data_IF_681072072875
#
_entry.id   IF_681072072875
#
_cell.length_a   1.000
_cell.length_b   1.000
_cell.length_c   1.000
_cell.angle_alpha   90.00
_cell.angle_beta   90.00
_cell.angle_gamma   90.00
#
_symmetry.space_group_name_H-M   'P 1'
#
loop_
_entity.id
_entity.type
_entity.pdbx_description
1 polymer ?
#
# COMPACT_ATOMS: atom_id res chain seq x y z
N UNK A 1 -16.41 3.16 5.09
CA UNK A 1 -15.66 3.11 6.68
C UNK A 1 -15.70 1.64 7.15
N UNK A 2 -14.68 1.24 7.02
CA UNK A 2 -14.13 -0.31 7.10
C UNK A 2 -14.15 -0.81 8.42
N UNK A 3 -14.45 -2.24 9.12
CA UNK A 3 -13.95 -2.72 9.50
C UNK A 3 -13.08 -3.46 9.79
N UNK A 4 -12.04 -3.48 10.55
CA UNK A 4 -10.50 -4.29 10.09
C UNK A 4 -11.00 -5.83 10.32
N UNK A 5 -11.22 -6.18 8.97
CA UNK A 5 -11.19 -7.46 8.57
C UNK A 5 -10.22 -7.85 7.76
N UNK A 6 -9.82 -9.36 6.91
CA UNK A 6 -8.47 -9.35 5.79
C UNK A 6 -9.19 -8.85 4.01
N UNK A 7 -11.01 -8.32 4.20
CA UNK A 7 -11.14 -8.01 2.75
C UNK A 7 -11.06 -6.81 2.82
N UNK A 8 -10.89 -5.86 3.93
CA UNK A 8 -11.19 -4.48 3.60
C UNK A 8 -9.62 -3.69 4.00
N UNK A 9 -8.95 -5.01 4.42
CA UNK A 9 -7.31 -4.35 4.07
C UNK A 9 -6.59 -4.73 2.67
N UNK A 10 -7.25 -5.97 2.26
CA UNK A 10 -6.80 -6.51 1.30
C UNK A 10 -7.19 -5.20 0.17
N UNK A 11 -8.65 -4.43 0.29
CA UNK A 11 -9.25 -3.63 -0.39
C UNK A 11 -8.19 -2.32 -0.53
N UNK A 12 -8.05 -2.04 1.15
CA UNK A 12 -7.01 -1.12 1.48
C UNK A 12 -5.48 -0.93 0.24
N UNK A 13 -5.18 -2.03 0.30
CA UNK A 13 -3.76 -2.62 -0.40
C UNK A 13 -4.26 -2.23 -1.68
N UNK A 14 -4.95 -2.46 -2.74
CA UNK A 14 -5.06 -2.45 -3.72
C UNK A 14 -5.55 -1.07 -4.13
N UNK A 15 -6.59 -0.37 -3.47
CA UNK A 15 -6.80 0.74 -3.60
C UNK A 15 -5.95 1.55 -3.68
N UNK A 16 -4.67 1.73 -2.49
CA UNK A 16 -3.50 2.50 -2.26
C UNK A 16 -2.53 2.54 -3.31
N UNK A 17 -2.55 0.83 -3.81
CA UNK A 17 -1.10 1.00 -4.91
C UNK A 17 -1.92 1.44 -6.48
N UNK A 18 -3.36 1.38 -6.09
CA UNK A 18 -4.21 1.90 -8.06
C UNK A 18 -3.79 3.52 -7.95
N UNK A 19 -3.83 4.26 -6.59
CA UNK A 19 -3.52 5.46 -6.41
C UNK A 19 -2.32 5.97 -6.55
N UNK A 20 -1.39 5.12 -6.35
CA UNK A 20 -0.25 5.17 -5.89
C UNK A 20 0.54 5.38 -7.58
N UNK A 21 0.11 3.97 -8.17
CA UNK A 21 0.49 3.94 -9.94
C UNK A 21 -0.09 5.41 -10.27
N UNK A 22 -1.00 5.97 -10.27
CA UNK A 22 -1.57 7.09 -10.78
C UNK A 22 -1.10 8.00 -10.61
N UNK A 23 -0.59 8.27 -8.99
CA UNK A 23 0.39 9.56 -8.73
C UNK A 23 1.64 9.52 -9.70
N UNK A 24 2.27 7.95 -10.02
CA UNK A 24 3.61 7.84 -10.25
C UNK A 24 3.64 8.13 -12.03
N UNK A 25 1.90 8.22 -12.50
CA UNK A 25 2.08 8.08 -13.97
C UNK A 25 1.97 9.92 -14.67
N UNK A 26 1.60 10.56 -13.16
CA UNK A 26 1.71 12.14 -13.41
C UNK A 26 2.68 12.42 -13.40
N UNK A 27 3.52 12.17 -12.35
CA UNK A 27 4.96 12.17 -11.76
C UNK A 27 5.86 12.22 -13.14
N UNK A 28 5.68 11.26 -13.56
CA UNK A 28 6.88 10.77 -14.58
C UNK A 28 6.87 11.14 -16.21
N UNK A 29 5.01 11.18 -16.58
CA UNK A 29 4.61 11.49 -17.67
C UNK A 29 4.63 10.73 -18.42
N UNK A 30 4.52 9.25 -18.23
CA UNK A 30 4.05 8.23 -18.47
C UNK A 30 2.94 7.86 -18.01
N UNK A 31 2.36 7.15 -19.18
CA UNK A 31 0.89 6.75 -19.67
C UNK A 31 0.76 5.45 -19.69
N UNK A 32 1.47 5.00 -19.74
CA UNK A 32 1.01 3.20 -20.31
C UNK A 32 -0.06 2.51 -19.27
N UNK A 33 0.03 2.67 -17.89
CA UNK A 33 -0.87 2.66 -17.16
C UNK A 33 -2.72 2.50 -17.47
N UNK A 34 -2.85 3.30 -18.83
CA UNK A 34 -3.94 3.74 -19.16
C UNK A 34 -3.71 3.07 -21.07
N UNK A 35 -2.62 3.19 -21.50
CA UNK A 35 -2.82 2.63 -23.16
C UNK A 35 -1.33 1.88 -23.24
N UNK A 36 -1.71 0.57 -22.58
CA UNK A 36 -0.40 -0.23 -22.82
C UNK A 36 0.23 -0.74 -23.76
N UNK A 37 -0.63 -0.82 -24.46
CA UNK A 37 -0.34 -1.36 -26.39
C UNK A 37 -0.24 -3.00 -26.20
N UNK A 38 -0.84 -3.58 -25.44
CA UNK A 38 -1.36 -4.81 -25.54
C UNK A 38 -2.42 -5.19 -26.77
N UNK A 39 -0.98 -6.22 -27.62
CA UNK A 39 -1.67 -6.56 -28.81
C UNK A 39 -1.62 -8.07 -28.66
N UNK A 40 -1.39 -8.99 -27.44
CA UNK A 40 -1.52 -10.35 -27.82
C UNK A 40 -1.70 -10.57 -26.19
N UNK A 41 -2.02 -12.04 -25.70
CA UNK A 41 -2.34 -12.58 -24.31
C UNK A 41 -1.01 -12.65 -23.56
N UNK A 42 0.15 -13.03 -24.27
CA UNK A 42 1.37 -12.49 -23.40
C UNK A 42 1.53 -11.09 -23.03
N UNK A 43 1.53 -10.28 -24.05
CA UNK A 43 1.44 -8.65 -23.38
C UNK A 43 0.69 -8.29 -22.64
N UNK A 44 -0.78 -8.96 -22.09
CA UNK A 44 -1.59 -8.22 -21.11
C UNK A 44 -0.75 -9.43 -20.36
N UNK A 45 -0.18 -10.79 -19.91
CA UNK A 45 0.13 -11.10 -18.93
C UNK A 45 1.50 -10.25 -18.64
N UNK A 46 2.31 -9.72 -19.04
CA UNK A 46 3.54 -9.03 -18.92
C UNK A 46 3.22 -8.07 -18.32
N UNK A 47 2.29 -7.43 -18.58
CA UNK A 47 1.36 -6.06 -18.44
C UNK A 47 1.31 -6.27 -16.60
N UNK A 48 -0.11 -7.16 -16.64
CA UNK A 48 -0.80 -7.36 -15.02
C UNK A 48 0.84 -8.40 -14.34
N UNK A 49 1.32 -8.70 -15.00
CA UNK A 49 2.74 -9.38 -14.10
C UNK A 49 3.65 -8.12 -13.34
N UNK A 50 4.05 -6.97 -14.32
CA UNK A 50 4.69 -5.52 -13.56
C UNK A 50 3.97 -4.58 -13.04
N UNK A 51 2.53 -5.00 -13.22
CA UNK A 51 1.53 -3.69 -12.48
C UNK A 51 1.36 -4.31 -10.65
N UNK A 52 0.86 -5.74 -10.93
CA UNK A 52 0.75 -6.73 -9.72
C UNK A 52 1.44 -7.35 -8.68
N UNK A 53 2.68 -7.54 -9.36
CA UNK A 53 3.74 -8.10 -8.62
C UNK A 53 3.87 -7.41 -6.96
N UNK A 54 4.30 -6.31 -7.36
CA UNK A 54 4.40 -5.31 -5.85
C UNK A 54 3.66 -5.08 -5.41
N UNK A 55 2.01 -4.41 -5.26
CA UNK A 55 1.32 -5.16 -4.89
C UNK A 55 0.78 -6.36 -4.05
N UNK A 56 0.63 -7.49 -5.28
CA UNK A 56 0.64 -8.83 -4.44
C UNK A 56 1.79 -9.31 -3.49
N UNK A 57 3.04 -8.72 -3.80
CA UNK A 57 3.90 -9.15 -2.89
C UNK A 57 4.08 -8.43 -1.12
N UNK A 58 2.90 -6.91 -1.31
CA UNK A 58 2.83 -6.57 0.08
C UNK A 58 1.73 -6.98 0.70
N UNK A 59 0.53 -7.51 -0.33
CA UNK A 59 -0.50 -8.45 0.30
C UNK A 59 0.15 -9.84 1.23
N UNK A 60 0.83 -10.35 0.46
CA UNK A 60 0.95 -11.55 1.22
C UNK A 60 1.88 -11.12 2.41
N UNK A 61 3.02 -10.07 2.57
CA UNK A 61 3.92 -9.71 3.54
C UNK A 61 3.01 -8.99 4.66
N UNK A 62 2.00 -8.32 4.51
CA UNK A 62 1.49 -7.35 5.10
C UNK A 62 0.06 -7.08 6.05
N UNK A 63 -0.81 -7.91 4.69
CA UNK A 63 -1.94 -8.51 5.54
C UNK A 63 -2.15 -9.10 6.52
N UNK A 64 -1.81 -9.76 6.93
CA UNK A 64 -1.54 -10.61 8.17
C UNK A 64 -1.13 -9.57 9.53
N UNK A 65 -0.03 -9.15 9.50
CA UNK A 65 0.57 -8.05 10.19
C UNK A 65 -0.29 -6.57 10.50
N UNK A 66 -1.16 -6.48 9.08
CA UNK A 66 -1.98 -5.19 9.60
C UNK A 66 -2.92 -6.01 10.66
N UNK A 67 -3.63 -6.75 10.18
CA UNK A 67 -4.93 -7.27 10.58
C UNK A 67 -4.49 -7.28 11.77
N UNK A 68 -3.71 -7.83 12.37
CA UNK A 68 -3.14 -8.02 14.19
C UNK A 68 -2.97 -6.67 14.62
N UNK A 69 -2.34 -6.06 13.81
CA UNK A 69 -1.96 -4.70 14.84
C UNK A 69 -3.76 -3.96 14.99
N UNK A 70 -4.63 -4.44 14.54
CA UNK A 70 -5.87 -3.32 15.32
C UNK A 70 -6.05 -4.73 16.01
N UNK A 71 -5.82 -5.97 16.54
CA UNK A 71 -6.04 -6.18 17.89
C UNK A 71 -5.51 -5.83 18.75
N UNK A 72 -4.03 -5.03 18.82
CA UNK A 72 -3.53 -4.69 19.21
C UNK A 72 -3.82 -3.89 20.52
N UNK A 73 -4.18 -3.93 21.98
CA UNK A 73 -5.06 -3.47 23.19
C UNK A 73 -3.96 -2.04 23.05
N UNK A 74 -2.79 -1.81 23.99
CA UNK A 74 -2.43 -0.53 23.66
C UNK A 74 -1.91 0.01 22.63
N UNK A 75 -1.80 1.14 22.87
CA UNK A 75 -2.26 2.38 21.40
C UNK A 75 -0.46 2.58 21.16
N UNK A 76 -0.04 2.47 22.29
CA UNK A 76 1.93 2.86 21.91
C UNK A 76 2.33 2.03 20.82
N UNK A 77 1.82 0.28 20.96
CA UNK A 77 2.26 -0.95 20.18
C UNK A 77 1.61 -0.93 19.11
N UNK A 78 0.62 -0.34 18.79
CA UNK A 78 -0.20 -0.01 17.39
C UNK A 78 0.03 1.12 16.66
N UNK A 79 0.79 2.09 17.29
CA UNK A 79 1.19 2.75 16.15
C UNK A 79 2.46 2.07 15.90
N UNK A 80 3.56 1.50 16.97
CA UNK A 80 4.95 1.11 16.84
C UNK A 80 4.83 0.09 15.28
N UNK A 81 3.81 -0.74 15.56
CA UNK A 81 3.85 -1.67 14.80
C UNK A 81 3.61 -1.23 13.41
N UNK A 82 2.53 -0.16 13.10
CA UNK A 82 2.45 0.47 11.94
C UNK A 82 3.47 1.48 11.26
N UNK A 83 4.33 2.10 12.09
CA UNK A 83 5.48 2.40 12.00
C UNK A 83 6.47 1.24 10.89
N UNK A 84 6.26 0.28 11.88
CA UNK A 84 7.94 -0.57 11.21
C UNK A 84 6.76 -1.32 9.94
N UNK A 85 5.87 -1.33 9.82
CA UNK A 85 5.09 -1.60 8.48
C UNK A 85 5.74 -0.69 7.34
N UNK A 86 5.44 0.47 7.55
CA UNK A 86 5.20 1.17 6.88
C UNK A 86 7.67 1.91 6.32
N UNK A 87 8.09 1.59 7.61
CA UNK A 87 9.66 1.62 7.16
C UNK A 87 9.83 -0.05 6.12
N UNK A 88 9.94 -0.61 6.65
CA UNK A 88 9.60 -2.36 5.83
C UNK A 88 9.30 -2.08 4.23
N UNK A 89 8.17 -1.28 4.00
CA UNK A 89 7.37 -1.34 2.74
C UNK A 89 8.06 0.13 2.11
N UNK A 90 8.82 0.58 2.61
CA UNK A 90 9.81 1.97 2.29
C UNK A 90 10.69 1.22 1.60
N UNK A 91 11.52 0.33 2.53
CA UNK A 91 12.74 -0.32 2.11
C UNK A 91 12.71 -1.51 1.14
N UNK A 92 11.20 -2.27 0.84
CA UNK A 92 11.08 -3.22 -0.42
C UNK A 92 10.85 -2.34 -1.45
N UNK A 93 9.72 -1.46 -1.50
CA UNK A 93 9.61 -0.84 -2.67
C UNK A 93 10.59 -0.10 -3.37
N UNK A 94 11.78 1.12 -2.58
CA UNK A 94 13.11 1.24 -3.22
C UNK A 94 13.81 0.57 -3.38
N UNK A 95 14.11 -0.63 -2.64
CA UNK A 95 15.14 -1.48 -3.49
C UNK A 95 14.67 -2.32 -4.34
N UNK A 96 13.24 -3.05 -4.56
CA UNK A 96 13.06 -3.81 -5.85
C UNK A 96 12.38 -2.48 -6.64
N UNK A 97 11.85 -1.56 -6.56
CA UNK A 97 11.14 -0.70 -7.30
C UNK A 97 11.80 0.49 -8.04
N UNK A 98 12.69 1.07 -6.62
CA UNK A 98 13.23 2.39 -7.12
C UNK A 98 14.20 2.70 -6.86
N UNK A 99 15.39 1.77 -7.37
CA UNK A 99 16.72 2.53 -7.05
C UNK A 99 17.43 3.20 -7.12
N UNK A 100 16.73 3.97 -8.66
CA UNK A 100 17.58 5.46 -8.90
C UNK A 100 16.78 6.69 -8.29
N UNK A 101 15.54 6.88 -8.18
CA UNK A 101 15.11 7.58 -7.20
C UNK A 101 14.07 7.45 -5.87
N UNK A 102 14.81 7.76 -4.94
CA UNK A 102 13.94 7.05 -3.59
C UNK A 102 13.03 7.93 -2.64
N UNK A 103 12.88 8.82 -3.39
CA UNK A 103 11.52 9.98 -3.26
C UNK A 103 9.98 8.63 -3.55
N UNK A 104 10.29 8.02 -4.51
CA UNK A 104 9.06 7.53 -4.66
C UNK A 104 8.80 6.59 -3.90
N UNK A 105 9.72 5.82 -2.68
CA UNK A 105 9.95 5.29 -1.71
C UNK A 105 8.64 6.58 -0.78
N UNK A 106 9.09 7.39 -0.58
CA UNK A 106 8.62 8.00 0.24
C UNK A 106 7.23 8.59 -0.22
N UNK A 107 6.54 8.93 -1.50
CA UNK A 107 5.59 9.10 -1.76
C UNK A 107 4.36 7.53 -1.45
N UNK A 108 5.10 6.82 -1.53
CA UNK A 108 4.15 5.44 -1.35
C UNK A 108 4.09 5.32 -0.22
N UNK A 109 4.84 5.89 0.93
CA UNK A 109 4.68 5.81 2.52
C UNK A 109 3.84 7.06 3.10
N UNK A 110 3.66 8.02 2.35
CA UNK A 110 2.54 9.01 2.44
C UNK A 110 1.13 8.93 2.09
N UNK A 111 1.25 8.31 0.90
CA UNK A 111 -0.20 7.98 0.20
C UNK A 111 -0.78 6.25 1.48
N UNK A 112 0.33 5.72 1.58
CA UNK A 112 -0.24 4.54 2.48
C UNK A 112 -0.98 5.34 3.69
N UNK A 113 -0.16 5.60 4.27
CA UNK A 113 -0.44 6.86 5.90
C UNK A 113 -1.86 7.28 5.70
N UNK A 114 -2.25 8.29 4.67
CA UNK A 114 -3.21 9.12 4.25
C UNK A 114 -4.21 7.34 3.84
N UNK A 115 -3.76 6.96 3.54
CA UNK A 115 -5.17 6.16 2.95
C UNK A 115 -5.75 5.47 4.20
N UNK A 116 -4.55 5.05 4.67
CA UNK A 116 -4.74 4.21 6.17
C UNK A 116 -5.60 4.75 6.54
N UNK A 117 -5.33 6.49 7.81
CA UNK A 117 -6.09 6.79 7.87
C UNK A 117 -7.59 6.76 7.37
N UNK A 118 -7.73 7.50 6.13
CA UNK A 118 -9.02 7.78 5.44
C UNK A 118 -9.92 6.21 5.78
N UNK A 119 -9.63 5.20 5.20
CA UNK A 119 -10.00 3.69 5.72
C UNK A 119 -10.35 3.40 6.85
N UNK A 120 -9.84 3.78 8.10
CA UNK A 120 -9.77 3.23 9.45
C UNK A 120 -9.39 4.47 10.53
N UNK A 121 -9.94 5.41 10.01
CA UNK A 121 -9.95 6.56 11.44
C UNK A 121 -11.02 6.50 12.33
N UNK A 122 -12.35 6.22 11.81
CA UNK A 122 -12.79 5.50 13.35
C UNK A 122 -12.12 4.61 14.55
N UNK A 123 -11.96 3.20 13.88
CA UNK A 123 -10.96 2.18 14.26
C UNK A 123 -9.96 2.64 15.47
N UNK A 124 -9.31 3.88 15.02
CA UNK A 124 -7.63 4.38 15.40
C UNK A 124 -8.54 4.97 16.44
N UNK A 125 -9.13 5.99 16.46
CA UNK A 125 -9.72 7.26 17.50
C UNK A 125 -10.66 6.32 17.97
N UNK A 126 -11.22 5.44 18.18
CA UNK A 126 -11.71 4.46 19.33
C UNK A 126 -10.41 3.83 20.27
N UNK A 127 -9.46 3.59 19.35
CA UNK A 127 -8.04 3.10 20.02
C UNK A 127 -7.40 3.92 21.25
N UNK A 128 -8.11 5.55 20.26
CA UNK A 128 -7.25 6.87 21.35
C UNK A 128 -7.97 6.97 22.45
N UNK A 129 -8.76 6.75 21.92
CA UNK A 129 -10.07 7.30 23.46
C UNK A 129 -9.83 6.31 24.56
N UNK A 130 -9.98 5.24 24.45
CA UNK A 130 -9.88 4.09 25.22
C UNK A 130 -7.97 3.37 25.72
N UNK A 131 -6.92 4.36 25.16
CA UNK A 131 -5.66 4.82 25.49
C UNK A 131 -5.33 5.02 26.63
#
# INVERSE_FOLDING_TARGET
>A
MFKANFLNILFYILVKYLIFYIFMMFKNDNFYLISPGIRDVADLFYYLWMFLFFPVIVCILFLVPLYYSFKIRKYPYFILINIIILSIEYCLYTYFASQLDLWNGIYNVIISAILFWVFFHKLIKVKFVNA
#
